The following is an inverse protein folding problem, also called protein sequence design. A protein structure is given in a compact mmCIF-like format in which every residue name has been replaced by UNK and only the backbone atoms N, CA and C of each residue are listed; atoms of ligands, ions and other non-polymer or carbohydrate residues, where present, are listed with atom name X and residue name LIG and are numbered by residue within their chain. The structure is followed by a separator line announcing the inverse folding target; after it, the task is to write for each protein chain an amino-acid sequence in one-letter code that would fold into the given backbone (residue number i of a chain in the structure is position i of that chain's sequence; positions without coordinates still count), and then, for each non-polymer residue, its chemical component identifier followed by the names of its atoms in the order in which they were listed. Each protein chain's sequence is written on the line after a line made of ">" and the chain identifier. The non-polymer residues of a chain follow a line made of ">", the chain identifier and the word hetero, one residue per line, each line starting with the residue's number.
data_IF_217010658041
#
_entry.id   IF_217010658041
#
_cell.length_a   1.000
_cell.length_b   1.000
_cell.length_c   1.000
_cell.angle_alpha   90.00
_cell.angle_beta   90.00
_cell.angle_gamma   90.00
#
_symmetry.space_group_name_H-M   'P 1'
#
loop_
_entity.id
_entity.type
_entity.pdbx_description
1 polymer ?
#
# COMPACT_ATOMS: atom_id res chain seq x y z
N UNK A 1 -28.78 6.00 -17.51
CA UNK A 1 -28.14 6.73 -16.38
C UNK A 1 -26.98 6.81 -17.38
N UNK A 2 -26.57 7.98 -17.28
CA UNK A 2 -25.06 8.15 -18.18
C UNK A 2 -24.03 8.45 -17.58
N UNK A 3 -23.15 7.66 -17.87
CA UNK A 3 -21.60 6.93 -17.28
C UNK A 3 -21.29 8.22 -15.70
N UNK A 4 -21.28 9.43 -16.83
CA UNK A 4 -20.70 11.03 -16.04
C UNK A 4 -21.55 10.92 -15.09
N UNK A 5 -22.90 10.63 -14.89
CA UNK A 5 -23.37 10.91 -13.94
C UNK A 5 -23.31 9.90 -12.68
N UNK A 6 -22.91 8.26 -12.89
CA UNK A 6 -22.62 7.43 -12.64
C UNK A 6 -21.40 7.99 -11.54
N UNK A 7 -20.42 8.45 -12.30
CA UNK A 7 -18.88 8.75 -11.78
C UNK A 7 -18.70 9.71 -10.51
N UNK A 8 -19.91 10.69 -11.20
CA UNK A 8 -19.97 11.90 -10.27
C UNK A 8 -20.48 11.70 -8.85
N UNK A 9 -21.71 10.52 -9.08
CA UNK A 9 -22.15 10.08 -7.68
C UNK A 9 -21.26 9.41 -7.14
N UNK A 10 -20.27 8.36 -7.57
CA UNK A 10 -19.26 7.41 -6.51
C UNK A 10 -18.14 8.53 -6.10
N UNK A 11 -17.90 9.81 -7.16
CA UNK A 11 -16.89 10.60 -6.50
C UNK A 11 -17.68 11.65 -5.30
N UNK A 12 -18.76 11.60 -5.03
CA UNK A 12 -19.73 12.41 -4.42
C UNK A 12 -19.74 11.51 -3.14
N UNK A 13 -20.01 10.22 -3.42
CA UNK A 13 -20.50 9.47 -2.08
C UNK A 13 -18.48 9.54 -1.61
N UNK A 14 -17.63 9.15 -2.27
CA UNK A 14 -16.28 8.84 -1.90
C UNK A 14 -16.04 10.58 -0.84
N UNK A 15 -16.38 11.25 -1.46
CA UNK A 15 -15.90 12.65 -0.62
C UNK A 15 -17.03 12.75 0.84
N UNK A 16 -18.34 11.93 0.44
CA UNK A 16 -19.34 12.29 1.78
C UNK A 16 -18.62 11.05 2.81
N UNK A 17 -17.79 10.29 2.31
CA UNK A 17 -17.13 9.19 3.03
C UNK A 17 -16.06 9.53 3.66
N UNK A 18 -15.18 9.93 2.93
CA UNK A 18 -13.61 10.16 3.53
C UNK A 18 -13.91 11.43 4.87
N UNK A 19 -15.16 12.45 5.10
CA UNK A 19 -15.66 13.26 5.82
C UNK A 19 -15.45 12.42 7.33
N UNK A 20 -15.79 10.72 7.24
CA UNK A 20 -16.03 10.24 8.53
C UNK A 20 -14.80 8.70 8.88
N UNK A 21 -13.79 9.52 9.58
CA UNK A 21 -12.96 8.43 9.50
C UNK A 21 -13.23 6.71 9.35
N UNK A 22 -14.46 6.78 10.51
CA UNK A 22 -14.15 5.16 10.67
C UNK A 22 -14.91 4.38 9.05
N UNK A 23 -15.56 5.25 8.06
CA UNK A 23 -15.78 4.64 6.99
C UNK A 23 -14.46 4.79 5.90
N UNK A 24 -14.34 5.90 6.32
CA UNK A 24 -12.37 6.02 5.58
C UNK A 24 -11.87 4.88 5.63
N UNK A 25 -11.72 4.32 6.60
CA UNK A 25 -11.01 3.51 7.50
C UNK A 25 -11.03 1.84 7.15
N UNK A 26 -12.52 1.67 6.75
CA UNK A 26 -13.17 -0.10 6.21
C UNK A 26 -13.07 0.49 4.78
N UNK A 27 -13.22 1.72 4.06
CA UNK A 27 -13.05 1.83 2.66
C UNK A 27 -11.40 1.21 2.13
N UNK A 28 -10.69 1.97 3.35
CA UNK A 28 -8.76 1.58 2.96
C UNK A 28 -8.39 0.44 3.37
N UNK A 29 -9.26 -0.42 4.23
CA UNK A 29 -8.69 -1.51 5.05
C UNK A 29 -8.11 -2.18 3.84
N UNK A 30 -8.48 -2.75 3.02
CA UNK A 30 -8.16 -3.78 2.09
C UNK A 30 -6.61 -3.14 1.64
N UNK A 31 -6.46 -2.12 1.28
CA UNK A 31 -4.99 -1.50 1.10
C UNK A 31 -4.32 -1.20 2.07
N UNK A 32 -4.63 -1.08 3.30
CA UNK A 32 -4.19 -0.33 4.56
C UNK A 32 -3.42 -1.84 4.91
N UNK A 33 -4.07 -3.09 4.65
CA UNK A 33 -3.82 -4.34 5.31
C UNK A 33 -2.42 -4.65 4.07
N UNK A 34 -3.17 -4.88 2.97
CA UNK A 34 -1.50 -4.83 1.62
C UNK A 34 -0.60 -3.72 2.24
N UNK A 35 -0.37 -2.71 2.57
CA UNK A 35 0.51 -1.88 2.62
C UNK A 35 1.34 -2.25 3.92
N UNK A 36 0.81 -2.37 5.31
CA UNK A 36 1.28 -3.02 6.42
C UNK A 36 1.78 -4.54 6.26
N UNK A 37 0.84 -5.48 5.76
CA UNK A 37 1.82 -6.42 5.70
C UNK A 37 3.07 -7.07 4.80
N UNK A 38 3.16 -5.62 3.68
CA UNK A 38 4.41 -5.72 2.74
C UNK A 38 5.57 -5.48 3.63
N UNK A 39 5.07 -4.54 4.70
CA UNK A 39 6.20 -3.97 5.92
C UNK A 39 6.33 -5.33 6.91
N UNK A 40 5.31 -5.86 7.08
CA UNK A 40 5.73 -7.29 8.01
C UNK A 40 7.07 -8.17 7.12
N UNK A 41 6.38 -9.00 6.16
CA UNK A 41 6.55 -9.68 5.57
C UNK A 41 8.32 -9.77 5.05
N UNK A 42 8.66 -7.88 4.58
CA UNK A 42 10.14 -7.64 4.34
C UNK A 42 10.75 -7.65 5.43
N UNK A 43 10.14 -7.03 6.47
CA UNK A 43 10.88 -7.15 7.47
C UNK A 43 11.28 -8.53 8.14
N UNK A 44 10.07 -9.89 7.67
CA UNK A 44 10.44 -11.36 8.58
C UNK A 44 11.45 -11.63 7.31
N UNK A 45 11.34 -11.16 6.28
CA UNK A 45 12.48 -11.33 5.37
C UNK A 45 13.82 -11.30 5.41
N UNK A 46 13.96 -10.34 6.07
CA UNK A 46 15.26 -9.97 6.10
C UNK A 46 15.53 -9.65 7.79
N UNK A 47 15.00 -10.79 8.53
CA UNK A 47 15.50 -10.84 9.97
C UNK A 47 15.06 -10.37 10.57
N UNK A 48 14.19 -9.20 10.48
CA UNK A 48 14.15 -8.51 11.26
C UNK A 48 13.02 -8.81 12.38
N UNK A 49 13.15 -8.26 13.81
CA UNK A 49 12.10 -8.58 14.45
C UNK A 49 10.65 -8.22 14.77
N UNK A 50 9.66 -8.12 13.96
CA UNK A 50 8.45 -7.19 14.04
C UNK A 50 8.18 -7.86 15.45
N UNK A 51 7.63 -6.47 16.09
CA UNK A 51 6.90 -6.71 17.77
C UNK A 51 5.68 -6.47 17.79
N UNK A 52 5.20 -5.89 16.85
CA UNK A 52 3.73 -5.02 16.74
C UNK A 52 3.35 -4.97 14.98
N UNK A 53 1.74 -5.36 15.04
CA UNK A 53 0.98 -4.80 13.83
C UNK A 53 -0.18 -4.64 14.55
N UNK A 54 -0.69 -3.02 13.81
CA UNK A 54 -1.87 -2.81 13.86
C UNK A 54 -2.92 -2.53 12.51
N UNK A 55 -4.33 -2.82 12.51
CA UNK A 55 -5.14 -2.47 11.50
C UNK A 55 -6.04 -1.38 11.96
N UNK A 56 -5.96 -0.92 13.57
CA UNK A 56 -7.12 -0.19 14.40
C UNK A 56 -6.51 1.29 14.42
N UNK A 57 -7.48 1.95 13.46
CA UNK A 57 -7.41 3.17 13.50
C UNK A 57 -7.04 4.01 14.56
N UNK A 58 -5.68 4.99 15.26
CA UNK A 58 -5.42 5.70 16.00
C UNK A 58 -5.45 6.79 16.02
N UNK A 59 -5.51 8.00 16.40
CA UNK A 59 -5.35 9.54 16.37
C UNK A 59 -4.47 9.41 17.06
N UNK A 60 -3.46 9.90 15.94
CA UNK A 60 -1.85 10.57 16.62
C UNK A 60 -1.51 11.96 17.03
N UNK A 61 -2.04 12.93 15.93
CA UNK A 61 -2.83 14.51 16.04
C UNK A 61 -3.60 15.08 16.05
N UNK A 62 -3.96 16.30 15.99
CA UNK A 62 -4.84 17.35 16.11
C UNK A 62 -5.33 16.98 13.90
N UNK A 63 -6.45 16.28 13.46
CA UNK A 63 -6.32 15.86 12.02
C UNK A 63 -5.69 14.79 11.58
N UNK A 64 -4.41 14.16 12.06
CA UNK A 64 -3.58 12.89 11.88
C UNK A 64 -4.28 11.79 12.20
N UNK A 65 -4.68 10.49 11.47
CA UNK A 65 -4.84 9.44 11.82
C UNK A 65 -3.99 8.71 11.16
N UNK A 66 -3.44 7.41 11.94
CA UNK A 66 -2.70 6.58 11.57
C UNK A 66 -3.84 5.18 11.46
N UNK A 67 -3.85 4.69 9.97
CA UNK A 67 -4.83 3.56 10.07
C UNK A 67 -4.38 2.81 10.27
N UNK A 68 -2.75 2.34 10.30
CA UNK A 68 -2.16 0.84 10.53
C UNK A 68 -0.86 1.28 11.06
N UNK A 69 -0.20 0.31 11.62
CA UNK A 69 1.47 -0.18 11.56
C UNK A 69 1.58 -1.20 12.00
N UNK A 70 3.09 -1.36 11.57
CA UNK A 70 4.16 -2.09 11.73
C UNK A 70 4.81 -1.88 12.27
N UNK A 71 5.40 -2.29 13.50
CA UNK A 71 7.19 -2.20 14.34
C UNK A 71 7.95 -3.01 14.22
N UNK A 72 8.65 -2.93 14.04
CA UNK A 72 10.40 -3.69 14.05
C UNK A 72 11.54 -3.48 14.26
N UNK A 73 12.45 -3.80 14.74
CA UNK A 73 13.66 -4.34 15.35
C UNK A 73 14.63 -4.04 14.36
N UNK A 74 15.27 -3.31 13.20
CA UNK A 74 15.82 -3.77 12.03
C UNK A 74 17.55 -3.17 12.95
N UNK A 75 18.33 -3.67 11.55
CA UNK A 75 19.64 -3.18 11.41
C UNK A 75 19.50 -1.90 10.47
N UNK A 76 20.51 -0.80 10.45
CA UNK A 76 21.03 0.28 9.61
C UNK A 76 19.67 -0.14 8.19
N UNK A 77 20.33 -1.01 7.28
CA UNK A 77 20.14 -1.05 6.33
C UNK A 77 18.79 -1.97 5.80
N UNK A 78 18.53 -3.02 6.56
CA UNK A 78 17.04 -3.58 6.72
C UNK A 78 15.96 -2.19 6.87
N UNK A 79 16.31 -1.23 7.96
CA UNK A 79 15.53 -0.21 7.98
C UNK A 79 15.14 0.86 6.49
N UNK A 80 15.84 1.02 5.96
CA UNK A 80 15.80 1.72 4.80
C UNK A 80 15.21 0.79 3.64
N UNK A 81 15.35 -0.49 3.77
CA UNK A 81 14.38 -1.66 2.56
C UNK A 81 13.15 -1.70 3.03
N UNK A 82 13.09 -2.00 4.65
CA UNK A 82 11.43 -2.37 5.32
C UNK A 82 10.65 -0.79 5.17
N UNK A 83 11.31 -0.08 5.32
CA UNK A 83 10.28 1.36 5.00
C UNK A 83 10.00 1.87 3.39
N UNK A 84 10.82 1.09 2.40
CA UNK A 84 10.06 1.10 0.89
C UNK A 84 9.63 0.11 0.82
N UNK A 85 8.99 -1.16 1.79
CA UNK A 85 8.73 -2.16 1.05
C UNK A 85 7.15 -2.44 0.41
N UNK A 86 6.28 -1.09 0.60
CA UNK A 86 5.02 -1.40 -0.04
C UNK A 86 5.21 -0.91 -1.51
N UNK A 87 6.12 -0.36 -2.33
CA UNK A 87 6.80 -0.39 -3.57
C UNK A 87 6.70 -1.62 -4.09
N UNK A 88 6.97 -3.28 -3.67
CA UNK A 88 7.08 -4.86 -3.86
C UNK A 88 5.62 -4.58 -3.84
N UNK A 89 4.84 -4.15 -3.54
CA UNK A 89 3.49 -4.73 -3.29
C UNK A 89 3.20 -4.02 -4.94
N UNK A 90 3.48 -2.91 -5.68
CA UNK A 90 3.42 -2.26 -6.99
C UNK A 90 3.97 -2.96 -7.92
N UNK A 91 5.57 -3.54 -7.63
CA UNK A 91 5.46 -4.37 -8.29
C UNK A 91 5.36 -6.11 -8.72
N UNK A 92 4.50 -6.60 -7.48
CA UNK A 92 3.57 -8.30 -7.08
C UNK A 92 2.30 -7.90 -8.16
N UNK A 93 1.75 -6.56 -8.07
CA UNK A 93 0.52 -6.28 -8.68
C UNK A 93 0.61 -6.47 -9.98
N UNK A 94 1.40 -5.53 -10.70
CA UNK A 94 1.71 -5.45 -11.91
C UNK A 94 2.46 -6.78 -12.83
N UNK A 95 3.02 -7.37 -11.94
CA UNK A 95 3.68 -8.73 -12.68
C UNK A 95 2.05 -9.28 -12.66
N UNK A 96 1.42 -9.58 -11.53
CA UNK A 96 0.06 -10.56 -11.21
C UNK A 96 -0.57 -9.99 -12.82
N UNK A 97 -0.57 -8.79 -12.96
CA UNK A 97 -2.18 -7.94 -13.91
C UNK A 97 -1.35 -8.49 -15.61
N UNK A 98 -0.03 -8.23 -16.09
CA UNK A 98 0.17 -8.45 -17.11
C UNK A 98 0.60 -10.04 -17.69
N UNK A 99 1.00 -10.70 -16.37
CA UNK A 99 1.53 -11.98 -16.49
C UNK A 99 0.56 -13.19 -16.09
N UNK A 100 0.20 -12.92 -15.04
CA UNK A 100 -0.32 -14.18 -14.75
C UNK A 100 -1.71 -14.63 -14.63
N UNK A 101 -2.39 -12.68 -14.33
CA UNK A 101 -4.17 -13.42 -14.88
C UNK A 101 -4.64 -13.64 -16.28
N UNK A 102 -5.33 -14.52 -15.93
CA UNK A 102 -6.32 -15.03 -16.78
C UNK A 102 -7.12 -14.34 -17.72
N UNK A 103 -7.30 -13.58 -19.32
CA UNK A 103 -7.65 -12.93 -19.96
C UNK A 103 -9.35 -13.63 -19.42
N UNK A 104 -10.52 -12.58 -19.43
CA UNK A 104 -11.75 -12.79 -19.14
C UNK A 104 -12.88 -12.10 -20.52
N UNK A 105 -12.98 -12.77 -21.05
CA UNK A 105 -14.81 -12.15 -21.86
C UNK A 105 -15.64 -11.74 -20.98
N UNK A 106 -16.01 -11.83 -19.68
CA UNK A 106 -16.78 -11.04 -18.29
C UNK A 106 -16.64 -9.88 -18.48
N UNK A 107 -16.83 -8.79 -18.24
CA UNK A 107 -16.77 -7.49 -17.86
C UNK A 107 -16.71 -7.57 -16.32
N UNK A 108 -17.60 -8.26 -15.25
CA UNK A 108 -17.48 -8.50 -13.92
C UNK A 108 -16.01 -8.88 -13.69
N UNK A 109 -15.68 -9.86 -14.41
CA UNK A 109 -14.13 -10.72 -13.79
C UNK A 109 -12.76 -9.70 -14.42
N UNK A 110 -13.23 -8.39 -15.50
CA UNK A 110 -12.41 -7.42 -15.68
C UNK A 110 -12.76 -6.43 -14.50
N UNK A 111 -13.70 -6.12 -14.13
CA UNK A 111 -14.02 -4.90 -13.31
C UNK A 111 -13.10 -5.44 -12.12
N UNK A 112 -13.65 -7.32 -11.38
CA UNK A 112 -13.36 -7.03 -10.25
C UNK A 112 -11.60 -7.00 -9.99
N UNK A 113 -10.99 -7.57 -11.39
CA UNK A 113 -9.69 -7.76 -11.50
C UNK A 113 -8.69 -6.30 -11.45
N UNK A 114 -9.67 -5.35 -11.90
CA UNK A 114 -9.19 -3.68 -11.91
C UNK A 114 -9.13 -3.41 -10.60
N UNK A 115 -10.19 -3.31 -9.73
CA UNK A 115 -10.27 -3.69 -8.50
C UNK A 115 -9.39 -3.91 -7.80
N UNK A 116 -9.02 -4.96 -7.61
CA UNK A 116 -8.08 -5.89 -6.94
C UNK A 116 -6.40 -5.16 -7.27
N UNK A 117 -6.15 -4.90 -8.66
CA UNK A 117 -4.89 -4.15 -8.88
C UNK A 117 -4.94 -2.96 -8.52
N UNK A 118 -5.77 -2.12 -8.57
CA UNK A 118 -6.41 -0.09 -8.25
C UNK A 118 -6.30 -0.34 -6.34
N UNK A 119 -6.34 -1.38 -6.12
CA UNK A 119 -6.24 -1.39 -4.86
C UNK A 119 -4.73 -1.53 -4.31
N UNK A 120 -4.51 -2.46 -5.14
CA UNK A 120 -2.40 -2.86 -4.62
C UNK A 120 -2.20 -1.78 -5.51
N UNK A 121 -2.04 -1.13 -6.00
CA UNK A 121 -1.79 0.12 -6.53
C UNK A 121 -1.53 1.07 -5.09
N UNK A 122 -3.09 1.42 -4.98
CA UNK A 122 -2.82 2.56 -3.60
C UNK A 122 -2.33 1.85 -2.56
N UNK A 123 -2.12 0.37 -2.20
CA UNK A 123 -1.99 0.05 -1.16
C UNK A 123 -0.20 0.51 -1.04
N UNK A 124 0.54 0.49 -2.76
CA UNK A 124 2.15 0.63 -2.94
C UNK A 124 2.87 2.09 -2.33
N UNK A 125 1.74 3.18 -2.53
CA UNK A 125 2.42 4.64 -1.92
C UNK A 125 2.48 4.43 -0.74
N UNK A 126 3.97 4.87 -0.83
CA UNK A 126 5.00 5.00 1.06
C UNK A 126 4.04 6.04 1.36
N UNK A 127 3.96 5.52 3.06
CA UNK A 127 3.50 7.36 3.85
C UNK A 127 4.31 8.20 4.26
N UNK A 128 4.65 9.53 4.54
CA UNK A 128 5.26 10.52 4.92
C UNK A 128 5.86 9.91 5.93
N UNK A 129 5.88 8.59 7.08
CA UNK A 129 6.63 8.18 7.63
C UNK A 129 7.27 7.11 7.54
N UNK A 130 7.36 6.89 5.92
CA UNK A 130 8.14 5.30 5.46
C UNK A 130 9.31 6.40 4.87
N UNK A 131 8.34 7.43 4.05
CA UNK A 131 9.41 8.52 3.54
C UNK A 131 10.67 9.26 4.33
N UNK A 132 9.93 9.52 5.24
CA UNK A 132 10.80 10.11 6.61
C UNK A 132 12.14 9.41 6.52
N UNK A 133 11.84 7.33 6.78
CA UNK A 133 12.79 6.44 7.38
C UNK A 133 13.44 6.44 6.26
N UNK A 134 12.80 6.63 4.80
CA UNK A 134 13.73 5.87 3.68
C UNK A 134 14.84 6.93 3.47
N UNK A 135 14.52 8.35 3.98
CA UNK A 135 15.03 9.03 3.43
C UNK A 135 16.57 9.24 4.91
N UNK A 136 16.61 8.98 5.71
CA UNK A 136 17.30 8.74 7.52
C UNK A 136 18.32 7.54 7.57
N UNK A 137 17.60 6.77 6.38
CA UNK A 137 18.23 5.36 6.62
C UNK A 137 18.53 5.04 4.70
N UNK A 138 19.54 5.72 3.80
CA UNK A 138 20.11 5.99 2.41
C UNK A 138 20.39 4.57 2.00
N UNK A 139 21.03 3.92 2.74
CA UNK A 139 22.01 2.63 2.11
C UNK A 139 21.23 1.69 1.73
N UNK A 140 20.08 1.67 2.90
CA UNK A 140 18.66 0.26 2.30
C UNK A 140 17.83 0.66 1.47
N UNK A 141 17.55 1.85 1.60
CA UNK A 141 16.66 2.54 0.24
C UNK A 141 17.29 2.61 -0.91
N UNK A 142 18.56 3.31 -0.80
CA UNK A 142 19.08 3.30 -2.33
C UNK A 142 19.10 1.66 -2.91
N UNK A 143 19.87 0.64 -2.22
CA UNK A 143 19.65 -0.95 -2.41
C UNK A 143 18.28 -1.35 -2.93
N UNK A 144 17.42 -0.78 -2.79
CA UNK A 144 15.90 -1.08 -3.07
C UNK A 144 15.55 -0.72 -4.54
N UNK A 145 15.89 1.24 -4.06
CA UNK A 145 15.61 1.69 -5.61
C UNK A 145 16.60 1.00 -6.63
N UNK A 146 17.89 0.66 -6.55
CA UNK A 146 18.67 -0.33 -7.68
C UNK A 146 17.91 -1.06 -7.83
N UNK A 147 17.24 -2.10 -7.12
CA UNK A 147 16.84 -3.60 -7.58
C UNK A 147 15.60 -3.25 -8.75
N UNK A 148 14.64 -2.34 -7.99
CA UNK A 148 13.54 -2.01 -8.70
C UNK A 148 13.81 -1.33 -10.52
N UNK A 149 14.56 -0.43 -10.52
CA UNK A 149 15.31 -0.32 -11.55
C UNK A 149 16.17 -1.11 -12.41
N UNK A 150 16.68 -1.93 -11.92
CA UNK A 150 17.28 -3.14 -12.42
C UNK A 150 16.24 -4.50 -13.07
N UNK A 151 14.94 -4.41 -12.25
CA UNK A 151 13.91 -4.80 -12.83
C UNK A 151 12.85 -4.20 -13.87
N UNK A 152 12.94 -2.86 -13.84
CA UNK A 152 12.53 -2.17 -15.06
C UNK A 152 13.30 -2.11 -16.59
N UNK A 153 14.25 -2.40 -16.32
CA UNK A 153 15.09 -2.40 -17.41
C UNK A 153 15.34 -3.92 -18.66
#
# INVERSE_FOLDING_TARGET
>A
MNLSHIVAGLICLHFLTTRRIAMLAVQSLPSTVAHELSHFVVALLLGCRPAGFSLIPKRVRDNYWELGSVTFTPGKLSTGFVALAPLWVLGAASYWILWLRPSSAAIGEELLWGMVGGITAWAAIPSSTDVAVALRYPAGTALLACICALLLV
#
